data_IF_949858792580
#
_entry.id   IF_949858792580
#
_cell.length_a   1.000
_cell.length_b   1.000
_cell.length_c   1.000
_cell.angle_alpha   90.00
_cell.angle_beta   90.00
_cell.angle_gamma   90.00
#
_symmetry.space_group_name_H-M   'P 1'
#
loop_
_entity.id
_entity.type
_entity.pdbx_description
1 polymer ?
#
# COMPACT_ATOMS: atom_id res chain seq x y z
N UNK A 1 -1.94 15.79 6.97
CA UNK A 1 -2.89 15.32 7.51
C UNK A 1 -4.21 14.55 7.39
N UNK A 2 -4.78 13.77 7.84
CA UNK A 2 -5.78 13.34 7.08
C UNK A 2 -6.97 14.41 7.92
N UNK A 3 -8.24 14.49 7.40
CA UNK A 3 -9.15 15.49 7.62
C UNK A 3 -10.46 14.35 8.31
N UNK A 4 -10.70 14.69 9.45
CA UNK A 4 -11.98 14.19 10.58
C UNK A 4 -12.80 14.95 10.67
N UNK A 5 -12.88 16.18 9.71
CA UNK A 5 -14.15 17.27 10.18
C UNK A 5 -15.03 16.58 9.98
N UNK A 6 -15.46 15.46 9.29
CA UNK A 6 -16.63 14.81 9.09
C UNK A 6 -17.39 13.94 9.80
N UNK A 7 -16.49 13.76 11.32
CA UNK A 7 -17.23 13.10 12.17
C UNK A 7 -18.79 13.62 12.61
N UNK A 8 -18.00 14.98 13.00
CA UNK A 8 -19.74 15.37 13.11
C UNK A 8 -20.64 15.48 13.15
N UNK A 9 -20.80 15.17 11.07
CA UNK A 9 -22.05 14.49 10.54
C UNK A 9 -22.45 13.11 11.43
N UNK A 10 -21.67 12.32 11.81
CA UNK A 10 -22.07 10.65 12.43
C UNK A 10 -22.52 11.36 14.07
N UNK A 11 -22.65 11.76 14.54
CA UNK A 11 -22.80 12.23 15.92
C UNK A 11 -24.52 12.11 15.95
N UNK A 12 -25.28 12.04 15.38
CA UNK A 12 -26.93 11.71 14.96
C UNK A 12 -27.16 10.84 13.87
N UNK A 13 -26.21 10.12 13.07
CA UNK A 13 -26.56 8.69 12.57
C UNK A 13 -27.61 7.80 12.94
N UNK A 14 -28.85 7.83 12.55
CA UNK A 14 -29.73 7.13 12.83
C UNK A 14 -29.63 5.46 12.92
N UNK A 15 -29.13 5.04 11.89
CA UNK A 15 -28.48 3.70 11.71
C UNK A 15 -27.44 3.49 12.61
N UNK A 16 -26.73 4.34 13.03
CA UNK A 16 -25.61 3.27 13.98
C UNK A 16 -25.09 4.39 14.98
N UNK A 17 -25.22 4.45 16.21
CA UNK A 17 -25.46 4.91 17.28
C UNK A 17 -24.11 5.24 17.80
N UNK A 18 -23.63 6.46 18.68
CA UNK A 18 -21.95 6.69 18.72
C UNK A 18 -20.94 6.15 17.58
N UNK A 19 -21.43 6.33 16.51
CA UNK A 19 -20.64 6.58 15.15
C UNK A 19 -19.39 7.33 15.36
N UNK A 20 -19.44 8.61 15.78
CA UNK A 20 -18.88 9.77 15.82
C UNK A 20 -17.58 8.97 17.04
N UNK A 21 -17.79 8.65 18.00
CA UNK A 21 -17.38 8.53 19.00
C UNK A 21 -16.41 7.10 18.97
N UNK A 22 -16.74 5.87 18.32
CA UNK A 22 -16.42 4.58 17.67
C UNK A 22 -14.61 4.78 17.28
N UNK A 23 -15.64 5.53 15.76
CA UNK A 23 -14.53 5.99 14.95
C UNK A 23 -13.29 6.88 15.46
N UNK A 24 -13.67 7.87 16.29
CA UNK A 24 -12.59 8.40 17.18
C UNK A 24 -11.42 7.82 17.77
N UNK A 25 -11.96 6.59 18.72
CA UNK A 25 -11.67 5.98 19.29
C UNK A 25 -10.51 4.84 18.72
N UNK A 26 -11.09 4.10 17.28
CA UNK A 26 -10.14 3.76 16.58
C UNK A 26 -9.01 4.56 16.09
N UNK A 27 -9.16 5.47 15.53
CA UNK A 27 -8.36 6.48 14.95
C UNK A 27 -7.07 6.95 15.96
N UNK A 28 -7.70 7.32 17.18
CA UNK A 28 -6.62 7.04 18.42
C UNK A 28 -5.55 6.62 18.28
N UNK A 29 -6.29 4.84 18.57
CA UNK A 29 -5.63 3.57 18.73
C UNK A 29 -4.95 3.47 17.30
N UNK A 30 -5.05 3.88 15.90
CA UNK A 30 -4.31 3.67 14.82
C UNK A 30 -3.11 4.66 15.09
N UNK A 31 -3.41 5.76 14.58
CA UNK A 31 -2.77 6.91 15.45
C UNK A 31 -1.58 6.33 16.49
N UNK A 32 -1.67 5.86 17.24
CA UNK A 32 -0.62 5.61 18.53
C UNK A 32 -0.06 4.69 17.50
N UNK A 33 -0.23 3.21 17.00
CA UNK A 33 0.41 2.23 16.38
C UNK A 33 0.98 2.55 15.26
N UNK A 34 0.67 3.74 14.69
CA UNK A 34 1.29 4.19 12.98
C UNK A 34 2.72 5.21 13.52
N UNK A 35 2.35 5.59 14.67
CA UNK A 35 3.08 6.78 15.29
C UNK A 35 4.55 5.65 15.77
N UNK A 36 4.04 4.64 16.84
CA UNK A 36 5.45 3.68 17.44
C UNK A 36 6.02 2.90 16.17
N UNK A 37 5.31 2.46 14.83
CA UNK A 37 6.07 1.33 14.46
C UNK A 37 6.86 2.34 12.65
N UNK A 38 5.94 3.47 12.30
CA UNK A 38 6.15 4.68 11.16
C UNK A 38 6.74 5.51 11.64
N UNK A 39 6.28 6.65 12.53
CA UNK A 39 6.41 8.10 12.33
C UNK A 39 7.58 8.40 13.39
N UNK A 40 7.49 7.65 14.61
CA UNK A 40 8.81 7.87 15.55
C UNK A 40 10.22 8.33 15.61
N UNK A 41 10.69 7.05 14.57
CA UNK A 41 11.62 7.49 14.25
C UNK A 41 12.57 7.95 13.23
N UNK A 42 11.29 8.96 12.45
CA UNK A 42 11.41 8.84 10.83
C UNK A 42 12.45 9.93 11.41
N UNK A 43 13.57 10.15 9.97
CA UNK A 43 14.38 11.35 9.75
C UNK A 43 13.76 12.75 9.13
N UNK A 44 14.30 13.77 9.62
CA UNK A 44 13.94 15.15 8.47
C UNK A 44 14.29 14.95 7.26
N UNK A 45 14.90 14.25 6.91
CA UNK A 45 15.87 14.35 5.48
C UNK A 45 15.75 12.93 4.92
N UNK A 46 14.12 12.98 5.27
CA UNK A 46 13.86 11.19 4.49
C UNK A 46 12.10 11.29 3.68
N UNK A 47 12.11 10.49 2.57
CA UNK A 47 10.74 10.26 2.37
C UNK A 47 10.44 8.93 2.92
N UNK A 48 9.21 9.04 3.18
CA UNK A 48 8.41 7.66 3.42
C UNK A 48 7.88 7.17 2.17
N UNK A 49 7.80 6.46 0.89
CA UNK A 49 7.51 5.36 0.37
C UNK A 49 6.80 4.41 0.94
N UNK A 50 5.38 4.40 0.42
CA UNK A 50 4.39 3.31 0.58
C UNK A 50 3.83 2.71 -0.59
N UNK A 51 3.68 1.15 -0.20
CA UNK A 51 2.40 0.55 -1.46
C UNK A 51 1.52 -0.33 -0.87
N UNK A 52 0.36 -0.50 -1.41
CA UNK A 52 -0.56 -1.06 -0.31
C UNK A 52 -1.51 -1.15 -1.83
N UNK A 53 -1.49 -2.69 -1.73
CA UNK A 53 -3.03 -3.56 -2.64
C UNK A 53 -3.79 -3.09 -1.35
N UNK A 54 -4.94 -2.37 -2.03
CA UNK A 54 -6.51 -2.49 -1.48
C UNK A 54 -7.51 -2.88 -2.17
N UNK A 55 -7.95 -4.47 -2.13
CA UNK A 55 -8.38 -4.94 -1.98
C UNK A 55 -9.94 -4.68 -3.28
N UNK A 56 -9.88 -4.54 -4.01
CA UNK A 56 -10.90 -4.39 -4.64
C UNK A 56 -11.68 -3.03 -3.90
N UNK A 57 -10.99 -2.35 -4.21
CA UNK A 57 -11.51 -0.98 -3.71
C UNK A 57 -12.96 -0.63 -4.15
N UNK A 58 -13.32 -0.59 -3.29
CA UNK A 58 -14.83 -0.17 -3.12
C UNK A 58 -15.61 -0.92 -4.12
N UNK A 59 -15.45 -2.27 -4.43
CA UNK A 59 -15.75 -2.89 -5.71
C UNK A 59 -17.08 -3.83 -4.94
N UNK A 60 -18.62 -3.55 -4.60
CA UNK A 60 -19.51 -4.92 -4.50
C UNK A 60 -20.22 -3.75 -2.91
N UNK A 61 -20.07 -4.26 -1.82
CA UNK A 61 -20.79 -3.56 -0.80
C UNK A 61 -20.12 -2.03 -0.45
N UNK A 62 -20.49 -0.97 -0.78
CA UNK A 62 -19.84 0.28 -0.01
C UNK A 62 -19.31 -0.06 1.07
N UNK A 63 -17.57 0.16 1.32
CA UNK A 63 -16.96 0.15 2.44
C UNK A 63 -17.52 1.30 3.91
N UNK A 64 -17.58 1.03 4.63
CA UNK A 64 -17.80 1.91 6.17
C UNK A 64 -17.13 3.22 5.75
N UNK A 65 -17.82 4.48 6.48
CA UNK A 65 -17.36 5.43 6.96
C UNK A 65 -16.30 5.62 7.12
N UNK A 66 -16.06 4.84 8.28
CA UNK A 66 -14.67 4.69 9.02
C UNK A 66 -13.61 3.85 8.25
N UNK A 67 -13.92 3.13 7.73
CA UNK A 67 -12.84 1.99 6.89
C UNK A 67 -12.44 2.92 5.98
N UNK A 68 -12.70 4.08 5.34
CA UNK A 68 -12.10 5.22 4.53
C UNK A 68 -11.33 6.14 5.50
N UNK A 69 -11.58 6.64 6.65
CA UNK A 69 -11.09 7.35 7.53
C UNK A 69 -10.09 6.60 8.02
N UNK A 70 -9.95 4.83 8.20
CA UNK A 70 -8.66 4.93 8.09
C UNK A 70 -7.34 4.05 7.39
N UNK A 71 -8.11 3.94 6.05
CA UNK A 71 -7.10 3.96 4.97
C UNK A 71 -6.04 5.42 4.93
N UNK A 72 -7.31 6.27 4.79
CA UNK A 72 -6.80 7.95 5.19
C UNK A 72 -5.46 7.87 5.99
N UNK A 73 -6.15 7.96 7.15
CA UNK A 73 -4.98 7.77 8.60
C UNK A 73 -3.57 6.87 7.94
N UNK A 74 -3.41 6.04 7.66
CA UNK A 74 -2.42 4.89 6.96
C UNK A 74 -1.71 5.31 5.85
N UNK A 75 -3.05 5.78 4.56
CA UNK A 75 -1.25 6.36 3.88
C UNK A 75 -1.28 7.96 4.33
N UNK A 76 -1.29 8.84 4.70
CA UNK A 76 -1.30 9.73 5.67
C UNK A 76 0.52 9.54 6.20
N UNK A 77 0.38 8.63 6.88
CA UNK A 77 1.62 8.04 7.90
C UNK A 77 2.60 8.38 6.25
N UNK A 78 2.74 7.96 5.13
CA UNK A 78 3.77 7.90 4.22
C UNK A 78 3.38 9.11 3.48
N UNK A 79 4.89 9.81 2.79
CA UNK A 79 4.87 11.23 1.93
C UNK A 79 4.09 10.76 0.51
N UNK A 80 4.64 9.43 -0.09
CA UNK A 80 3.93 8.95 -1.39
C UNK A 80 3.39 7.47 -1.28
N UNK A 81 2.08 7.28 -1.47
CA UNK A 81 1.57 5.67 -2.05
C UNK A 81 1.14 5.43 -2.83
N UNK A 82 1.71 4.01 -3.75
CA UNK A 82 0.97 3.79 -4.55
C UNK A 82 0.08 2.41 -4.35
N UNK A 83 -1.28 2.79 -4.77
CA UNK A 83 -2.74 1.94 -4.48
C UNK A 83 -3.09 1.32 -5.50
N UNK A 84 -2.71 0.07 -5.52
CA UNK A 84 -3.43 -1.32 -6.45
C UNK A 84 -5.15 -1.81 -6.34
N UNK A 85 -5.63 -2.22 -7.10
CA UNK A 85 -6.57 -2.79 -7.33
C UNK A 85 -7.87 -1.42 -6.99
N UNK A 86 -7.48 -0.27 -7.77
CA UNK A 86 -8.57 0.61 -8.04
C UNK A 86 -9.85 0.63 -8.98
N UNK A 87 -10.96 0.48 -8.95
CA UNK A 87 -11.82 -0.03 -9.71
C UNK A 87 -12.16 1.18 -11.10
N UNK A 88 -13.02 1.23 -11.59
CA UNK A 88 -13.74 1.77 -13.01
C UNK A 88 -13.77 2.98 -12.53
N UNK A 89 -14.74 3.08 -11.48
CA UNK A 89 -15.24 4.19 -10.32
C UNK A 89 -14.59 4.57 -10.00
N UNK A 90 -13.98 5.94 -9.70
CA UNK A 90 -13.26 6.76 -8.88
C UNK A 90 -13.91 7.67 -8.54
N UNK A 91 -15.12 7.83 -7.91
CA UNK A 91 -15.50 7.99 -6.63
C UNK A 91 -14.95 7.71 -5.45
N UNK A 92 -14.57 6.62 -5.19
CA UNK A 92 -14.16 5.72 -4.26
C UNK A 92 -12.62 6.42 -3.89
N UNK A 93 -11.92 7.04 -4.63
CA UNK A 93 -10.23 7.22 -4.99
C UNK A 93 -10.52 8.28 -4.42
N UNK A 94 -11.60 9.69 -5.43
CA UNK A 94 -11.89 11.02 -4.73
C UNK A 94 -12.22 11.21 -3.78
N UNK A 95 -13.00 9.97 -2.86
CA UNK A 95 -13.58 10.12 -1.43
C UNK A 95 -11.61 10.11 -0.66
N UNK A 96 -10.96 8.82 -0.70
CA UNK A 96 -10.35 8.86 -0.15
C UNK A 96 -9.89 9.92 -0.05
N UNK A 97 -9.12 10.63 -1.29
CA UNK A 97 -8.29 11.68 -1.13
C UNK A 97 -8.76 13.20 -0.37
N UNK A 98 -10.32 13.65 -0.55
CA UNK A 98 -10.69 14.36 0.15
C UNK A 98 -10.61 14.14 1.65
N UNK A 99 -10.27 13.01 2.23
CA UNK A 99 -9.98 12.94 3.46
C UNK A 99 -8.66 13.00 4.05
N UNK A 100 -7.69 13.01 3.20
CA UNK A 100 -6.09 13.11 3.05
C UNK A 100 -5.70 14.58 2.86
N UNK A 101 -6.63 15.08 2.34
CA UNK A 101 -6.53 16.57 2.44
C UNK A 101 -6.13 17.66 0.87
N UNK A 102 -6.74 18.58 1.38
CA UNK A 102 -6.03 19.69 -0.13
C UNK A 102 -4.36 19.42 -1.05
N UNK A 103 -3.43 18.90 0.47
CA UNK A 103 -2.23 19.12 -0.11
C UNK A 103 -1.83 17.42 -0.51
N UNK A 104 -2.82 16.72 -1.00
CA UNK A 104 -2.63 14.99 -1.80
C UNK A 104 -2.94 15.54 -2.83
N UNK A 105 -2.20 14.92 -3.25
CA UNK A 105 -2.95 15.18 -5.13
C UNK A 105 -2.80 13.33 -5.40
N UNK A 106 -3.47 12.95 -6.54
CA UNK A 106 -3.19 11.71 -7.12
C UNK A 106 -3.20 11.75 -8.54
N UNK A 107 -3.02 10.54 -9.85
CA UNK A 107 -2.83 10.35 -10.54
C UNK A 107 -3.27 8.55 -10.64
N UNK A 108 -3.78 8.35 -11.70
CA UNK A 108 -4.50 6.55 -11.92
C UNK A 108 -3.78 6.24 -13.78
N UNK A 109 -3.61 4.82 -13.64
CA UNK A 109 -3.46 4.66 -14.83
C UNK A 109 -4.83 4.61 -15.34
N UNK A 110 -4.35 4.51 -17.09
CA UNK A 110 -5.55 3.19 -17.34
C UNK A 110 -6.40 2.30 -16.78
N UNK A 111 -7.49 1.70 -17.38
CA UNK A 111 -8.09 0.21 -17.02
C UNK A 111 -7.28 -0.51 -17.96
N UNK A 112 -6.93 -1.51 -17.29
CA UNK A 112 -6.14 -2.89 -18.21
C UNK A 112 -7.64 -3.38 -18.25
N UNK A 113 -7.81 -3.35 -19.50
CA UNK A 113 -9.09 -4.24 -20.08
C UNK A 113 -8.75 -5.95 -20.70
N UNK A 114 -7.31 -6.22 -20.66
CA UNK A 114 -7.16 -7.45 -20.75
C UNK A 114 -7.29 -8.46 -20.04
N UNK A 115 -7.37 -9.67 -20.24
CA UNK A 115 -7.04 -10.46 -19.80
C UNK A 115 -6.50 -10.80 -18.45
N UNK A 116 -6.67 -10.89 -17.45
CA UNK A 116 -6.27 -10.67 -16.18
C UNK A 116 -6.06 -9.36 -15.19
N UNK A 117 -6.62 -8.21 -16.14
CA UNK A 117 -6.87 -7.13 -15.76
C UNK A 117 -7.99 -6.90 -15.01
N UNK A 118 -8.60 -7.60 -14.62
CA UNK A 118 -9.81 -7.31 -13.56
C UNK A 118 -10.71 -6.18 -13.83
N UNK A 119 -9.88 -5.32 -14.93
CA UNK A 119 -11.12 -3.49 -14.74
C UNK A 119 -10.70 -2.94 -13.78
N UNK A 120 -8.88 -3.35 -13.01
CA UNK A 120 -8.24 -2.89 -12.00
C UNK A 120 -7.56 -1.49 -12.73
N UNK A 121 -6.72 -0.44 -12.22
CA UNK A 121 -6.09 0.82 -12.03
C UNK A 121 -5.20 0.70 -10.65
N UNK A 122 -4.41 1.29 -11.17
CA UNK A 122 -3.17 1.79 -9.73
C UNK A 122 -2.72 3.45 -10.06
N UNK A 123 -2.91 3.58 -8.84
CA UNK A 123 -2.91 5.06 -8.32
C UNK A 123 -1.19 5.16 -7.66
N UNK A 124 -0.79 6.85 -7.62
CA UNK A 124 0.13 7.14 -6.80
C UNK A 124 -0.83 8.50 -6.67
N UNK A 125 -0.65 8.52 -5.08
CA UNK A 125 -1.21 9.30 -4.37
C UNK A 125 -0.09 10.01 -3.40
N UNK A 126 0.08 11.25 -3.43
CA UNK A 126 1.43 12.28 -3.12
C UNK A 126 1.30 13.43 -2.47
N UNK A 127 1.66 13.79 -1.26
CA UNK A 127 1.84 15.04 -0.14
C UNK A 127 2.47 16.32 -1.61
N UNK A 128 2.22 16.99 -1.57
CA UNK A 128 2.39 18.46 -2.19
C UNK A 128 3.37 18.98 -1.64
N UNK A 129 3.42 18.68 -0.28
CA UNK A 129 4.70 19.42 0.69
C UNK A 129 5.89 18.55 0.25
N UNK A 130 5.86 17.49 0.22
CA UNK A 130 7.24 16.82 0.15
C UNK A 130 7.65 16.38 -1.22
N UNK A 131 6.94 16.01 -2.08
CA UNK A 131 6.99 15.63 -3.60
C UNK A 131 6.38 16.75 -4.54
N UNK A 132 7.67 16.42 -5.36
CA UNK A 132 6.88 16.97 -7.07
C UNK A 132 6.96 15.69 -7.99
N UNK A 133 6.08 16.03 -8.56
CA UNK A 133 5.48 15.37 -9.69
C UNK A 133 6.79 15.82 -10.68
N UNK A 134 7.33 15.16 -11.17
CA UNK A 134 8.42 15.49 -12.47
C UNK A 134 7.64 15.62 -14.01
N UNK A 135 6.48 15.55 -14.29
CA UNK A 135 5.80 15.63 -15.03
C UNK A 135 6.08 14.50 -16.39
N UNK A 136 6.59 13.23 -15.51
CA UNK A 136 6.93 11.74 -16.92
C UNK A 136 5.65 11.08 -16.39
N UNK A 137 5.12 10.60 -17.24
CA UNK A 137 4.00 9.25 -16.55
C UNK A 137 3.96 8.68 -17.63
N UNK A 138 3.89 7.13 -17.52
CA UNK A 138 3.59 5.76 -18.99
C UNK A 138 3.39 4.83 -18.27
N UNK A 139 3.55 3.75 -19.07
CA UNK A 139 3.84 2.24 -18.90
C UNK A 139 4.84 1.53 -18.80
N UNK A 140 5.60 0.61 -19.03
CA UNK A 140 6.37 0.19 -19.67
C UNK A 140 5.77 -1.34 -20.43
N UNK A 141 6.11 -1.17 -21.89
CA UNK A 141 5.94 -1.58 -23.32
C UNK A 141 7.44 -2.31 -23.14
N UNK A 142 6.75 -3.79 -23.24
CA UNK A 142 8.43 -4.45 -23.61
C UNK A 142 8.43 -4.74 -25.20
N UNK A 143 9.71 -4.43 -25.48
CA UNK A 143 10.25 -4.81 -26.97
C UNK A 143 9.20 -6.14 -27.19
N UNK A 144 9.57 -6.71 -28.37
CA UNK A 144 9.19 -7.99 -28.97
C UNK A 144 10.13 -8.82 -28.60
N UNK A 145 11.05 -8.96 -28.38
CA UNK A 145 12.15 -9.96 -28.09
C UNK A 145 12.15 -10.38 -26.56
N UNK A 146 11.61 -9.23 -25.82
CA UNK A 146 11.07 -9.29 -24.09
C UNK A 146 9.80 -10.09 -24.30
N UNK A 147 8.62 -9.84 -25.56
CA UNK A 147 7.02 -10.56 -24.83
C UNK A 147 7.20 -12.19 -24.59
N UNK A 148 6.30 -11.98 -23.20
CA UNK A 148 6.52 -13.20 -22.41
C UNK A 148 5.39 -14.18 -22.94
N UNK A 149 5.74 -15.01 -23.75
CA UNK A 149 4.72 -16.54 -24.27
C UNK A 149 4.22 -15.09 -25.56
N UNK A 150 4.87 -14.36 -26.00
CA UNK A 150 4.10 -13.58 -27.14
C UNK A 150 3.36 -12.23 -26.75
N UNK A 151 3.16 -12.29 -25.66
CA UNK A 151 2.47 -11.19 -25.25
C UNK A 151 2.76 -10.19 -24.60
N UNK A 152 2.22 -9.18 -24.16
CA UNK A 152 2.58 -8.11 -23.25
C UNK A 152 1.92 -8.50 -21.44
N UNK A 153 2.54 -7.51 -21.13
CA UNK A 153 2.29 -7.91 -19.44
C UNK A 153 0.91 -7.82 -19.04
N UNK A 154 -0.08 -8.08 -18.68
CA UNK A 154 -1.67 -8.63 -18.31
C UNK A 154 -2.14 -7.13 -18.10
N UNK A 155 -1.47 -6.76 -16.80
CA UNK A 155 -1.63 -5.35 -16.23
C UNK A 155 -0.39 -4.21 -16.29
N UNK A 156 -0.13 -3.67 -17.44
CA UNK A 156 1.46 -2.89 -17.73
C UNK A 156 1.34 -2.42 -16.50
N UNK A 157 2.90 -2.29 -16.17
CA UNK A 157 3.49 -1.65 -15.11
C UNK A 157 3.78 0.08 -15.65
N UNK A 158 2.84 0.37 -14.46
CA UNK A 158 2.67 1.86 -14.61
C UNK A 158 3.76 2.99 -13.86
N UNK A 159 4.30 4.11 -14.73
CA UNK A 159 5.11 4.70 -14.13
C UNK A 159 5.34 6.02 -14.09
N UNK A 160 5.90 6.99 -12.94
CA UNK A 160 5.75 8.25 -13.02
C UNK A 160 7.47 8.68 -12.11
N UNK A 161 7.70 9.85 -12.65
CA UNK A 161 8.98 10.40 -12.35
C UNK A 161 8.35 11.31 -10.70
N UNK A 162 9.19 11.54 -9.62
CA UNK A 162 9.26 12.63 -8.81
C UNK A 162 10.51 12.80 -8.53
N UNK A 163 10.04 14.33 -7.35
CA UNK A 163 11.63 14.47 -6.63
C UNK A 163 11.06 14.50 -5.34
N UNK A 164 11.63 14.86 -4.29
CA UNK A 164 11.74 14.99 -2.62
C UNK A 164 13.12 15.41 -2.65
N UNK A 165 13.33 16.98 -2.00
CA UNK A 165 14.57 17.51 -2.31
C UNK A 165 15.87 17.25 -2.92
N UNK A 166 16.70 16.64 -2.84
CA UNK A 166 17.56 16.20 -3.80
C UNK A 166 17.01 14.92 -4.61
N UNK A 167 16.48 14.09 -3.77
CA UNK A 167 16.27 12.95 -4.27
C UNK A 167 15.38 12.61 -5.84
N UNK A 168 15.61 12.23 -6.90
CA UNK A 168 15.09 12.05 -8.21
C UNK A 168 14.77 10.70 -8.08
N UNK A 169 13.44 10.32 -8.18
CA UNK A 169 13.17 8.72 -8.38
C UNK A 169 11.80 8.65 -9.47
N UNK A 170 11.71 7.55 -9.94
CA UNK A 170 10.41 6.93 -10.56
C UNK A 170 9.73 5.57 -10.01
N UNK A 171 8.57 6.12 -9.34
CA UNK A 171 8.18 4.92 -9.07
C UNK A 171 7.17 4.04 -9.93
N UNK A 172 7.36 2.91 -9.98
CA UNK A 172 7.13 1.85 -10.75
C UNK A 172 6.11 0.81 -10.38
N UNK A 173 5.02 0.46 -10.54
CA UNK A 173 3.47 0.27 -9.59
C UNK A 173 3.52 -1.27 -10.35
N UNK A 174 3.72 -2.25 -10.16
CA UNK A 174 3.41 -3.41 -10.83
C UNK A 174 2.17 -4.71 -9.78
N UNK A 175 1.72 -5.14 -10.74
CA UNK A 175 0.84 -6.33 -10.24
C UNK A 175 0.31 -7.02 -11.08
N UNK A 176 1.44 -7.99 -10.72
CA UNK A 176 1.63 -9.05 -11.56
C UNK A 176 0.87 -10.31 -11.18
N UNK A 177 -0.16 -11.22 -12.39
CA UNK A 177 -0.76 -12.17 -12.24
C UNK A 177 -0.99 -13.21 -11.06
N UNK A 178 -1.86 -13.39 -10.54
CA UNK A 178 -1.99 -14.40 -9.25
C UNK A 178 -2.63 -15.67 -10.06
N UNK A 179 -1.77 -16.86 -9.42
CA UNK A 179 -2.55 -18.24 -9.23
C UNK A 179 -1.35 -18.94 -10.59
N UNK A 180 -1.71 -20.51 -10.89
CA UNK A 180 -0.54 -21.02 -11.19
C UNK A 180 0.27 -21.75 -10.22
N UNK A 181 0.19 -23.17 -9.89
CA UNK A 181 0.62 -23.79 -9.22
C UNK A 181 1.41 -24.49 -9.63
N UNK A 182 1.72 -24.80 -11.04
CA UNK A 182 2.21 -25.23 -12.43
C UNK A 182 3.99 -24.50 -12.01
N UNK A 183 4.91 -25.20 -11.99
CA UNK A 183 6.41 -24.95 -12.45
C UNK A 183 6.18 -23.99 -13.45
N UNK A 184 5.45 -24.42 -14.70
CA UNK A 184 5.86 -23.47 -15.73
C UNK A 184 5.24 -21.92 -15.58
N UNK A 185 3.80 -21.89 -15.05
CA UNK A 185 3.31 -20.76 -15.03
C UNK A 185 4.26 -19.88 -13.55
N UNK A 186 4.53 -20.71 -12.66
CA UNK A 186 5.52 -20.13 -11.42
C UNK A 186 6.95 -19.24 -12.66
N UNK A 187 7.25 -19.98 -13.50
CA UNK A 187 8.18 -19.07 -14.17
C UNK A 187 8.08 -18.67 -15.08
N UNK A 188 6.44 -18.02 -15.57
CA UNK A 188 5.77 -17.14 -16.58
C UNK A 188 5.87 -15.46 -15.87
N UNK A 189 5.43 -15.91 -13.97
CA UNK A 189 5.71 -14.50 -13.18
C UNK A 189 6.75 -14.16 -13.00
N UNK A 190 8.29 -15.07 -12.90
CA UNK A 190 9.29 -15.26 -12.71
C UNK A 190 9.83 -14.39 -13.89
N UNK A 191 9.61 -14.71 -15.45
CA UNK A 191 10.20 -14.27 -16.09
C UNK A 191 9.24 -12.64 -16.36
N UNK A 192 7.87 -12.00 -15.59
CA UNK A 192 7.52 -11.04 -16.09
C UNK A 192 8.42 -9.70 -15.27
N UNK A 193 8.72 -10.56 -14.03
CA UNK A 193 9.91 -10.13 -13.04
C UNK A 193 11.12 -9.53 -13.73
N UNK A 194 11.41 -10.64 -14.14
CA UNK A 194 12.69 -10.16 -14.69
C UNK A 194 12.56 -8.80 -15.86
N UNK A 195 11.99 -9.33 -17.16
CA UNK A 195 11.60 -8.22 -17.65
C UNK A 195 11.15 -6.97 -17.20
N UNK A 196 10.67 -6.64 -15.93
CA UNK A 196 10.32 -4.99 -15.96
C UNK A 196 11.64 -4.92 -15.02
N UNK A 197 12.06 -5.84 -14.36
CA UNK A 197 13.66 -5.50 -13.50
C UNK A 197 14.43 -5.16 -14.30
N UNK A 198 14.91 -5.73 -15.23
CA UNK A 198 15.44 -5.33 -16.85
C UNK A 198 15.56 -4.07 -17.15
N UNK A 199 14.28 -3.33 -17.71
CA UNK A 199 14.00 -2.04 -18.17
C UNK A 199 14.39 -0.94 -17.12
N UNK A 200 14.07 -1.30 -15.82
CA UNK A 200 14.31 -0.41 -14.87
C UNK A 200 15.89 -0.12 -14.39
N UNK A 201 16.31 -1.16 -14.22
CA UNK A 201 18.42 -1.30 -14.32
C UNK A 201 18.84 -0.67 -15.66
N UNK A 202 18.24 -0.94 -16.77
CA UNK A 202 18.79 -0.64 -18.33
C UNK A 202 18.03 0.95 -18.19
N UNK A 203 17.03 1.52 -17.70
CA UNK A 203 16.67 3.15 -17.84
C UNK A 203 17.98 3.86 -16.87
N UNK A 204 18.27 3.04 -15.55
CA UNK A 204 19.28 3.59 -14.50
C UNK A 204 20.17 3.77 -14.90
N UNK A 205 21.28 3.08 -16.03
CA UNK A 205 22.15 3.26 -16.20
C UNK A 205 21.99 4.80 -17.33
N UNK A 206 21.17 5.00 -17.82
CA UNK A 206 21.09 6.08 -18.45
C UNK A 206 20.56 6.96 -18.50
N UNK A 207 19.65 7.56 -16.97
CA UNK A 207 18.69 8.66 -16.51
C UNK A 207 19.60 8.77 -15.02
N UNK A 208 19.73 10.36 -14.95
CA UNK A 208 20.03 9.99 -13.26
C UNK A 208 18.79 10.59 -12.54
N UNK A 209 17.98 8.86 -12.21
CA UNK A 209 17.31 9.05 -11.12
C UNK A 209 17.07 7.48 -10.85
N UNK A 210 16.48 7.14 -9.27
CA UNK A 210 16.64 5.73 -8.88
C UNK A 210 15.02 5.49 -9.85
N UNK A 211 15.28 4.09 -9.83
CA UNK A 211 13.65 3.24 -10.12
C UNK A 211 13.35 2.75 -9.23
N UNK A 212 12.60 2.57 -8.77
CA UNK A 212 11.83 1.88 -7.44
C UNK A 212 10.52 1.00 -8.07
N UNK A 213 10.30 -0.54 -8.12
CA UNK A 213 9.58 -0.92 -8.66
C UNK A 213 9.03 -1.66 -6.98
N UNK A 214 7.43 -1.39 -7.13
CA UNK A 214 6.59 -1.81 -6.02
C UNK A 214 5.19 -2.14 -6.29
N UNK A 215 4.31 -2.78 -5.38
CA UNK A 215 3.26 -3.33 -5.35
C UNK A 215 3.37 -4.64 -5.41
N UNK A 216 2.14 -5.48 -5.91
CA UNK A 216 1.85 -6.81 -5.32
C UNK A 216 2.23 -7.78 -6.44
N UNK A 217 3.64 -7.97 -6.20
CA UNK A 217 4.02 -8.68 -6.87
C UNK A 217 3.65 -10.37 -6.88
N UNK A 218 2.73 -10.60 -6.36
CA UNK A 218 2.50 -12.27 -6.13
C UNK A 218 3.39 -13.66 -5.93
N UNK A 219 4.11 -12.70 -5.36
CA UNK A 219 5.36 -13.88 -4.62
C UNK A 219 4.86 -14.67 -3.29
N UNK A 220 4.55 -15.71 -3.34
CA UNK A 220 3.65 -16.91 -2.99
C UNK A 220 4.80 -17.24 -1.94
N UNK A 221 6.34 -17.45 -1.99
CA UNK A 221 7.08 -18.28 -0.87
C UNK A 221 8.48 -17.01 -1.04
N UNK A 222 9.72 -17.17 -0.05
CA UNK A 222 10.82 -16.11 0.33
C UNK A 222 11.52 -17.21 -0.89
N UNK A 223 11.43 -18.37 -0.81
CA UNK A 223 12.49 -19.01 -1.48
C UNK A 223 12.22 -19.38 -3.12
N UNK A 224 11.29 -18.91 -3.34
CA UNK A 224 10.39 -19.37 -4.89
C UNK A 224 11.23 -19.07 -5.56
N UNK A 225 10.76 -19.17 -7.02
CA UNK A 225 11.60 -18.69 -8.39
C UNK A 225 10.98 -17.24 -8.63
N UNK A 226 9.70 -17.00 -8.24
CA UNK A 226 9.35 -15.31 -8.25
C UNK A 226 9.88 -14.62 -7.35
N UNK A 227 10.12 -14.74 -6.17
CA UNK A 227 11.30 -14.22 -5.43
C UNK A 227 12.68 -14.31 -6.01
N UNK A 228 12.85 -14.93 -6.12
CA UNK A 228 14.73 -15.22 -6.89
C UNK A 228 14.86 -14.73 -7.86
N UNK A 229 13.88 -14.43 -8.68
CA UNK A 229 13.92 -13.28 -10.20
C UNK A 229 14.61 -12.42 -9.77
N UNK A 230 13.48 -11.79 -8.50
CA UNK A 230 13.52 -10.28 -7.98
C UNK A 230 14.86 -9.82 -7.03
N UNK A 231 15.04 -10.99 -6.46
CA UNK A 231 16.38 -10.54 -5.81
C UNK A 231 17.63 -11.19 -6.69
N UNK A 232 17.37 -11.66 -7.83
CA UNK A 232 18.30 -11.81 -8.94
C UNK A 232 18.97 -10.95 -9.83
N UNK A 233 17.92 -9.94 -9.76
CA UNK A 233 17.88 -8.17 -10.28
C UNK A 233 18.95 -7.36 -9.52
N UNK A 234 19.67 -6.90 -10.43
CA UNK A 234 20.72 -5.39 -10.19
C UNK A 234 20.12 -4.70 -9.17
N UNK A 235 18.85 -4.92 -9.08
CA UNK A 235 17.78 -3.61 -7.53
C UNK A 235 18.39 -4.54 -6.18
N UNK A 236 17.94 -3.18 -5.13
CA UNK A 236 17.84 -3.87 -3.54
C UNK A 236 16.95 -4.51 -3.53
N UNK A 237 16.76 -5.02 -2.94
CA UNK A 237 15.00 -5.75 -2.11
C UNK A 237 15.31 -5.89 -0.78
N UNK A 238 14.74 -4.69 0.20
CA UNK A 238 14.66 -5.14 1.44
C UNK A 238 13.85 -6.07 1.70
N UNK A 239 14.37 -7.23 3.10
CA UNK A 239 13.60 -8.46 3.30
C UNK A 239 12.15 -7.82 3.68
N UNK A 240 11.28 -8.02 3.53
CA UNK A 240 9.95 -8.04 4.27
C UNK A 240 9.37 -8.87 4.91
N UNK A 241 8.65 -9.07 5.72
CA UNK A 241 7.59 -10.10 6.67
C UNK A 241 6.87 -10.12 5.37
N UNK A 242 5.67 -11.48 5.60
CA UNK A 242 4.61 -11.76 5.43
C UNK A 242 3.78 -10.57 4.77
N UNK A 243 2.97 -10.41 3.66
CA UNK A 243 2.21 -9.19 3.62
C UNK A 243 1.21 -9.45 3.66
N UNK A 244 0.14 -10.61 3.62
CA UNK A 244 -1.04 -11.18 4.17
C UNK A 244 -1.28 -11.47 5.16
N UNK A 245 -2.80 -11.09 4.86
CA UNK A 245 -3.23 -11.49 6.71
C UNK A 245 -2.71 -13.01 7.24
N UNK A 246 -2.79 -14.06 6.84
CA UNK A 246 -2.34 -15.26 7.11
C UNK A 246 -1.01 -15.07 7.04
N UNK A 247 0.00 -13.93 6.81
CA UNK A 247 1.20 -13.64 6.98
C UNK A 247 2.08 -14.88 7.00
N UNK A 248 1.91 -15.99 5.67
CA UNK A 248 2.90 -16.63 5.08
C UNK A 248 3.18 -16.52 3.94
N UNK A 249 2.79 -15.43 3.40
CA UNK A 249 3.09 -15.42 1.56
C UNK A 249 3.07 -13.54 1.84
N UNK A 250 4.44 -13.49 0.50
CA UNK A 250 4.95 -12.40 0.42
C UNK A 250 4.67 -11.70 -0.41
N UNK A 251 3.67 -11.19 -1.01
CA UNK A 251 2.99 -10.69 -2.16
C UNK A 251 3.59 -9.34 -2.50
N UNK A 252 3.40 -8.62 -1.72
CA UNK A 252 3.84 -7.12 -1.68
C UNK A 252 5.23 -6.99 -1.24
N UNK A 253 6.10 -6.28 -2.37
CA UNK A 253 7.47 -5.83 -2.73
C UNK A 253 7.61 -4.33 -2.75
N UNK A 254 8.97 -3.73 -2.14
CA UNK A 254 9.23 -3.07 -2.83
C UNK A 254 11.17 -3.54 -3.22
N UNK A 255 11.04 -2.59 -4.16
CA UNK A 255 12.99 -2.90 -4.75
C UNK A 255 13.60 -1.76 -5.35
N UNK A 256 15.04 -1.01 -5.25
CA UNK A 256 15.15 -0.17 -5.69
C UNK A 256 16.63 -0.06 -6.44
N UNK A 257 16.56 0.71 -7.36
CA UNK A 257 18.04 0.85 -8.30
C UNK A 257 18.94 1.52 -7.48
N UNK A 258 20.46 0.96 -7.12
CA UNK A 258 21.55 1.12 -6.69
C UNK A 258 22.78 1.87 -7.40
N UNK A 259 22.82 1.21 -8.79
CA UNK A 259 23.71 1.38 -9.77
C UNK A 259 22.88 2.34 -10.95
N UNK A 260 24.15 2.72 -11.73
CA UNK A 260 23.43 4.18 -12.37
C UNK A 260 23.24 5.42 -12.66
N UNK A 261 23.36 6.34 -13.05
CA UNK A 261 23.72 7.43 -12.97
C UNK A 261 23.61 8.37 -12.01
N UNK A 262 22.34 7.54 -11.10
CA UNK A 262 21.78 8.29 -9.80
C UNK A 262 23.17 7.44 -8.69
N UNK A 263 24.11 6.99 -9.15
CA UNK A 263 25.09 6.25 -8.32
C UNK A 263 25.42 6.81 -7.14
N UNK A 264 24.61 6.28 -5.64
CA UNK A 264 25.50 6.73 -4.48
C UNK A 264 24.12 8.35 -3.78
N UNK A 265 22.80 8.12 -4.60
CA UNK A 265 21.94 8.74 -4.38
C UNK A 265 20.57 7.75 -3.63
N UNK A 266 21.14 7.01 -3.59
CA UNK A 266 20.27 6.31 -2.54
C UNK A 266 20.48 5.42 -1.25
N UNK A 267 19.69 5.91 -0.02
CA UNK A 267 19.97 5.02 0.84
C UNK A 267 19.01 4.82 1.82
N UNK A 268 18.46 3.24 1.94
CA UNK A 268 17.62 2.89 2.38
C UNK A 268 17.85 2.64 4.37
N UNK A 269 16.98 4.14 5.09
CA UNK A 269 17.35 4.15 6.41
C UNK A 269 16.29 3.21 7.08
N UNK A 270 14.85 2.65 6.97
CA UNK A 270 14.51 1.49 7.39
C UNK A 270 12.79 1.59 6.72
N UNK A 271 12.40 0.16 6.64
CA UNK A 271 11.46 -0.33 5.96
C UNK A 271 10.66 -1.43 6.59
N UNK A 272 9.07 -1.51 6.55
CA UNK A 272 8.44 -2.49 7.33
C UNK A 272 7.22 -3.06 6.53
N UNK A 273 5.99 -3.60 7.16
CA UNK A 273 4.81 -3.77 7.43
C UNK A 273 4.21 -2.91 8.39
N UNK A 274 2.90 -2.22 8.07
CA UNK A 274 1.93 -2.10 9.20
C UNK A 274 0.58 -2.57 9.09
N UNK A 275 0.58 -3.43 10.04
CA UNK A 275 -0.64 -4.36 10.57
C UNK A 275 -1.57 -3.80 11.24
N UNK A 276 -2.83 -3.28 10.62
CA UNK A 276 -3.63 -2.26 10.69
C UNK A 276 -4.79 -2.52 11.95
N UNK A 277 -5.01 -4.29 12.03
CA UNK A 277 -5.69 -5.03 12.67
C UNK A 277 -5.63 -5.23 14.14
N UNK A 278 -4.42 -4.42 14.81
CA UNK A 278 -4.36 -4.66 15.72
C UNK A 278 -5.21 -3.24 16.37
N UNK A 279 -5.29 -2.26 15.81
CA UNK A 279 -6.15 -0.85 16.04
C UNK A 279 -7.84 -1.06 16.07
N UNK A 280 -7.98 -1.96 14.89
CA UNK A 280 -8.80 -1.21 13.93
C UNK A 280 -10.38 -2.13 14.41
N UNK A 281 -9.83 -3.29 13.33
CA UNK A 281 -10.87 -4.24 13.12
C UNK A 281 -10.62 -5.81 12.92
N UNK A 282 -9.56 -5.93 14.17
CA UNK A 282 -8.33 -7.54 14.73
C UNK A 282 -8.93 -7.40 16.21
N UNK A 283 -8.19 -8.43 16.84
CA UNK A 283 -6.52 -9.56 16.50
C UNK A 283 -7.36 -10.53 15.33
N UNK A 284 -6.56 -10.79 14.27
CA UNK A 284 -6.62 -11.98 14.04
C UNK A 284 -5.13 -12.72 13.50
N UNK A 285 -4.57 -12.98 13.28
CA UNK A 285 -4.26 -14.54 14.41
C UNK A 285 -3.17 -14.40 15.39
N UNK A 286 -2.70 -14.89 16.20
CA UNK A 286 -1.66 -15.06 17.14
C UNK A 286 -0.96 -14.71 16.62
N UNK A 287 -0.13 -13.54 16.27
CA UNK A 287 1.31 -12.97 15.85
C UNK A 287 1.36 -12.02 17.35
N UNK A 288 2.65 -12.11 17.99
CA UNK A 288 2.88 -10.80 18.98
C UNK A 288 3.01 -9.49 18.56
N UNK A 289 1.41 -9.32 18.38
CA UNK A 289 0.84 -8.09 19.00
C UNK A 289 1.60 -7.92 20.67
N UNK A 290 2.45 -6.70 20.68
CA UNK A 290 2.76 -6.14 21.90
C UNK A 290 1.56 -6.66 23.22
N UNK A 291 1.68 -6.67 23.86
CA UNK A 291 0.51 -7.08 24.78
C UNK A 291 0.52 -5.48 25.54
N UNK A 292 -1.25 -5.27 25.39
CA UNK A 292 -1.69 -4.08 26.01
C UNK A 292 -0.93 -3.42 27.46
N UNK A 293 -0.16 -2.72 27.93
CA UNK A 293 -0.44 -2.17 29.32
C UNK A 293 -1.70 -1.43 29.94
N UNK A 294 -1.44 -2.25 31.11
CA UNK A 294 -2.79 -1.52 32.12
C UNK A 294 -3.36 -0.22 32.07
N UNK A 295 -1.99 0.76 31.61
CA UNK A 295 -2.43 1.95 31.25
C UNK A 295 -3.05 1.99 29.47
N UNK A 296 -3.09 1.57 28.74
CA UNK A 296 -3.50 1.73 27.46
C UNK A 296 -5.12 0.59 27.52
N UNK A 297 -5.18 -0.38 28.27
CA UNK A 297 -6.67 -1.03 28.67
C UNK A 297 -7.53 -0.49 29.21
N UNK A 298 -7.06 0.55 29.97
CA UNK A 298 -8.24 1.68 30.77
C UNK A 298 -8.21 2.52 30.11
N UNK A 299 -7.65 3.23 28.95
CA UNK A 299 -8.31 3.78 27.81
C UNK A 299 -9.63 3.76 26.86
N UNK A 300 -10.12 4.48 26.71
CA UNK A 300 -11.23 4.54 25.38
C UNK A 300 -10.76 4.13 24.13
N UNK A 301 -8.97 4.14 23.87
CA UNK A 301 -8.78 3.82 22.89
C UNK A 301 -7.88 2.63 22.84
N UNK A 302 -8.59 1.57 23.74
CA UNK A 302 -7.73 0.28 23.97
C UNK A 302 -8.18 -0.46 22.66
N UNK A 303 -7.41 -1.52 22.54
CA UNK A 303 -7.26 -2.46 21.66
C UNK A 303 -8.44 -3.55 22.20
N UNK A 304 -9.24 -3.97 20.91
CA UNK A 304 -10.52 -4.76 21.33
C UNK A 304 -10.09 -5.99 21.16
N UNK A 305 -11.18 -7.13 21.14
CA UNK A 305 -10.87 -8.63 20.89
C UNK A 305 -11.63 -8.33 19.78
N UNK A 306 -11.88 -9.84 19.05
CA UNK A 306 -12.66 -10.01 18.03
C UNK A 306 -14.29 -10.00 18.40
N UNK A 307 -14.37 -10.84 20.08
CA UNK A 307 -15.66 -10.98 20.35
C UNK A 307 -16.09 -9.65 20.68
N UNK A 308 -15.93 -8.37 21.02
CA UNK A 308 -16.24 -7.28 21.38
C UNK A 308 -16.53 -6.55 19.37
N UNK A 309 -15.71 -6.63 18.97
CA UNK A 309 -15.38 -6.06 17.46
C UNK A 309 -16.89 -6.92 16.75
N UNK A 310 -17.12 -8.36 16.90
CA UNK A 310 -17.94 -8.76 15.97
C UNK A 310 -19.29 -8.57 17.03
N UNK A 311 -19.26 -8.15 18.30
CA UNK A 311 -20.50 -7.78 19.04
C UNK A 311 -21.13 -6.16 18.20
N UNK A 312 -19.59 -5.26 18.17
CA UNK A 312 -20.28 -4.23 17.44
C UNK A 312 -20.36 -4.10 16.00
N UNK A 313 -19.99 -4.78 15.47
CA UNK A 313 -20.12 -4.44 13.69
C UNK A 313 -21.11 -5.51 13.28
N UNK A 314 -21.36 -6.46 13.92
CA UNK A 314 -23.07 -7.32 13.53
C UNK A 314 -24.15 -6.58 13.28
N UNK A 315 -24.57 -5.61 14.45
CA UNK A 315 -26.00 -4.97 14.11
C UNK A 315 -25.87 -3.78 12.74
N UNK A 316 -24.26 -3.32 12.72
CA UNK A 316 -23.96 -2.11 11.70
C UNK A 316 -23.96 -3.16 10.27
N UNK A 317 -23.83 -4.25 10.44
CA UNK A 317 -23.58 -4.81 8.68
C UNK A 317 -24.61 -5.59 8.77
N UNK A 318 -25.62 -6.02 9.30
CA UNK A 318 -26.75 -5.77 9.38
C UNK A 318 -28.00 -4.82 8.53
N UNK A 319 -27.75 -3.13 9.39
CA UNK A 319 -28.51 -2.35 8.69
C UNK A 319 -27.97 -1.38 7.58
N UNK A 320 -26.49 -1.59 7.31
CA UNK A 320 -25.63 -1.40 5.99
C UNK A 320 -26.66 -3.02 5.05
N UNK A 321 -26.38 -3.90 5.24
CA UNK A 321 -26.57 -4.95 3.78
C UNK A 321 -28.22 -4.83 3.94
N UNK A 322 -28.97 -4.28 4.73
CA UNK A 322 -30.62 -4.15 4.58
C UNK A 322 -30.54 -2.82 4.04
N UNK A 323 -30.11 -1.61 3.93
CA UNK A 323 -29.88 -0.92 2.85
C UNK A 323 -29.83 -0.64 1.85
N UNK A 324 -28.74 -1.78 1.74
CA UNK A 324 -28.59 -1.99 0.30
C UNK A 324 -28.90 -3.67 -0.10
N UNK A 325 -30.36 -4.03 -0.19
CA UNK A 325 -31.32 -4.90 -0.53
C UNK A 325 -30.14 -6.04 -0.42
N UNK A 326 -29.34 -6.26 0.57
CA UNK A 326 -28.25 -7.73 1.07
C UNK A 326 -29.19 -8.22 2.11
N UNK A 327 -29.66 -9.89 2.13
CA UNK A 327 -29.66 -10.23 3.15
C UNK A 327 -28.63 -10.48 4.24
N UNK A 328 -28.72 -10.48 5.71
CA UNK A 328 -27.69 -10.54 6.42
C UNK A 328 -27.19 -11.60 6.27
N UNK A 329 -25.70 -11.68 7.19
CA UNK A 329 -24.74 -12.86 6.94
C UNK A 329 -25.60 -13.61 8.16
N UNK A 330 -25.67 -14.92 7.46
CA UNK A 330 -25.91 -16.30 8.05
C UNK A 330 -25.33 -16.47 9.39
N UNK A 331 -23.95 -16.26 9.46
CA UNK A 331 -23.22 -16.70 10.36
C UNK A 331 -21.80 -15.42 10.30
N UNK A 332 -22.55 -14.26 10.98
CA UNK A 332 -21.50 -13.09 10.87
C UNK A 332 -20.13 -13.29 11.79
N UNK A 333 -19.77 -14.07 12.62
CA UNK A 333 -19.09 -14.78 12.98
C UNK A 333 -17.79 -14.74 12.49
N UNK A 334 -17.98 -16.21 11.36
CA UNK A 334 -17.15 -16.59 10.65
C UNK A 334 -16.95 -15.88 9.70
N UNK A 335 -17.90 -15.03 9.21
CA UNK A 335 -17.48 -14.17 7.64
C UNK A 335 -16.98 -12.62 8.10
N UNK A 336 -16.84 -12.81 9.67
CA UNK A 336 -16.21 -11.69 10.12
C UNK A 336 -14.46 -11.07 9.84
N UNK A 337 -13.61 -12.19 9.32
CA UNK A 337 -12.26 -11.65 8.65
C UNK A 337 -12.72 -11.67 7.69
N UNK A 338 -13.58 -12.28 6.86
CA UNK A 338 -13.91 -12.12 5.18
C UNK A 338 -13.80 -10.47 5.19
N UNK A 339 -15.10 -10.09 5.90
CA UNK A 339 -15.67 -9.10 5.93
C UNK A 339 -14.82 -7.51 5.98
N UNK A 340 -14.07 -8.14 7.31
CA UNK A 340 -13.14 -7.17 7.52
C UNK A 340 -11.94 -7.14 6.08
N UNK A 341 -11.44 -7.82 5.47
CA UNK A 341 -10.72 -7.84 3.86
C UNK A 341 -11.40 -6.69 2.75
N UNK A 342 -12.61 -6.71 3.00
CA UNK A 342 -13.39 -5.70 1.81
C UNK A 342 -13.95 -4.17 2.95
N UNK A 343 -13.48 -3.88 3.79
CA UNK A 343 -13.36 -2.95 4.68
C UNK A 343 -11.79 -2.56 4.80
N UNK A 344 -10.80 -2.96 4.84
CA UNK A 344 -9.29 -2.62 4.94
C UNK A 344 -8.67 -2.92 3.06
N UNK A 345 -8.51 -4.32 3.64
CA UNK A 345 -7.86 -5.06 2.61
C UNK A 345 -7.13 -6.57 3.03
N UNK A 346 -7.04 -7.28 2.29
CA UNK A 346 -6.47 -8.85 2.37
C UNK A 346 -4.80 -8.95 2.50
N UNK A 347 -4.30 -7.58 1.93
CA UNK A 347 -2.95 -7.07 1.81
C UNK A 347 -2.81 -6.36 3.12
N UNK A 348 -1.19 -6.01 3.91
CA UNK A 348 -0.56 -5.44 4.63
C UNK A 348 0.11 -4.25 4.02
N UNK A 349 -0.36 -2.53 4.16
CA UNK A 349 0.54 -1.99 3.92
C UNK A 349 2.06 -1.62 3.79
N UNK A 350 2.87 -1.84 2.88
CA UNK A 350 4.21 -1.95 3.05
C UNK A 350 5.00 -0.27 2.53
N UNK A 351 5.92 0.03 3.53
CA UNK A 351 6.87 0.82 3.33
C UNK A 351 7.95 0.90 3.30
N UNK A 352 9.26 2.06 3.06
CA UNK A 352 10.37 1.73 3.03
C UNK A 352 10.76 3.31 3.52
N UNK A 353 11.97 3.78 3.94
CA UNK A 353 12.22 5.28 4.25
C UNK A 353 13.68 5.49 3.61
N UNK A 354 13.74 6.29 3.02
CA UNK A 354 15.05 6.68 2.04
C UNK A 354 15.53 8.11 2.18
N UNK A 355 16.85 8.27 2.59
CA UNK A 355 17.40 9.23 2.71
C UNK A 355 17.42 10.06 1.13
N UNK A 356 16.89 11.85 1.89
CA UNK A 356 16.60 12.64 0.49
C UNK A 356 17.50 13.45 0.34
N UNK A 357 18.47 13.92 1.66
CA UNK A 357 19.59 14.82 1.28
C UNK A 357 20.85 14.25 1.25
N UNK A 358 21.66 14.73 0.73
CA UNK A 358 22.77 14.06 0.12
C UNK A 358 24.15 14.91 -0.53
N UNK A 359 22.95 16.30 0.18
CA UNK A 359 24.13 17.86 -0.55
C UNK A 359 25.31 17.82 0.19
N UNK A 360 25.95 17.24 1.41
CA UNK A 360 27.27 17.30 1.93
C UNK A 360 28.22 16.17 1.13
N UNK A 361 27.91 15.13 0.92
CA UNK A 361 28.33 14.41 0.33
C UNK A 361 29.10 14.73 -1.14
N UNK A 362 27.89 15.40 -2.06
CA UNK A 362 28.15 16.28 -3.29
C UNK A 362 28.87 17.46 -3.42
N UNK A 363 28.81 18.21 -2.27
CA UNK A 363 29.84 19.39 -1.47
C UNK A 363 31.38 18.59 -1.23
N UNK A 364 31.40 17.22 -0.45
CA UNK A 364 32.85 17.04 -0.30
C UNK A 364 33.51 16.67 -1.42
N UNK A 365 32.73 16.27 -2.55
CA UNK A 365 33.85 15.86 -3.50
C UNK A 365 34.24 16.72 -4.37
N UNK A 366 34.29 17.83 -3.98
CA UNK A 366 34.60 19.01 -4.73
C UNK A 366 35.94 19.53 -3.70
N UNK A 367 35.98 18.97 -2.54
CA UNK A 367 37.32 19.61 -1.78
C UNK A 367 38.07 18.11 -1.41
N UNK A 368 38.18 17.24 -2.49
CA UNK A 368 39.35 16.88 -2.95
C UNK A 368 40.45 16.82 -3.36
N UNK A 369 41.56 16.87 -3.31
CA UNK A 369 42.51 17.17 -4.16
C UNK A 369 42.69 16.57 -5.35
#
# INVERSE_FOLDING_TARGET
>A
MAFYHGLKSYENDPAYSGKAAWVAARLLALRRDLHDQVLRNRRANSLIIGSWNIRAFDDGLPRLDESYHYIAEIVNSFDICAVQEIKSDLAPLQRLVRLLGPQWEYFVSDVSTHKGGNSERMAFLYNTDKVIFRNLIGEIVLPSEDLIAGEQIARSPFFAAFQAGWFRFALCSAHIIFGGESAAEKELRAQEIRAITRVLVDRAKDEDQVYVLLGDLNIDTRDGPIMAALTASEMVVPAFPATNLGGDKFFDQIAFTVKGKAERKTRLLRHGVFDWRRSVFGPWPDRDFPAQTAAEAAMPQRRLTDAEQIAHYLPVTVAERARHGRPPYAHFEKSYRSWTTYEMSDHLPIWIEIEIDYSDDYLARFLAP
#
